data_IF_845567760797
#
_entry.id   IF_845567760797
#
_cell.length_a   1.000
_cell.length_b   1.000
_cell.length_c   1.000
_cell.angle_alpha   90.00
_cell.angle_beta   90.00
_cell.angle_gamma   90.00
#
_symmetry.space_group_name_H-M   'P 1'
#
loop_
_entity.id
_entity.type
_entity.pdbx_description
1 polymer ?
#
# COMPACT_ATOMS: atom_id res chain seq x y z
N UNK A 1 19.86 5.37 -5.83
CA UNK A 1 18.96 4.92 -4.30
C UNK A 1 19.91 4.63 -3.16
N UNK A 2 20.14 5.47 -2.25
CA UNK A 2 20.84 4.98 -1.28
C UNK A 2 20.14 4.35 -0.28
N UNK A 3 20.24 3.16 0.03
CA UNK A 3 19.32 2.46 0.88
C UNK A 3 18.69 2.76 2.12
N UNK A 4 17.21 2.97 2.22
CA UNK A 4 16.76 4.04 2.96
C UNK A 4 16.73 2.84 4.32
N UNK A 5 17.08 1.84 4.22
CA UNK A 5 17.37 0.89 5.63
C UNK A 5 18.31 -0.12 6.03
N UNK A 6 19.39 0.17 5.34
CA UNK A 6 20.82 -0.45 5.14
C UNK A 6 21.17 -1.61 4.67
N UNK A 7 20.09 -2.42 3.98
CA UNK A 7 20.40 -3.69 3.19
C UNK A 7 19.63 -3.33 2.08
N UNK A 8 20.38 -3.89 0.80
CA UNK A 8 20.20 -4.41 -0.74
C UNK A 8 18.47 -5.00 -0.57
N UNK A 9 17.81 -4.16 -1.57
CA UNK A 9 16.17 -4.33 -1.63
C UNK A 9 15.04 -3.98 -1.14
N UNK A 10 15.63 -3.06 0.75
CA UNK A 10 14.58 -2.43 1.47
C UNK A 10 13.40 -1.99 1.24
N UNK A 11 14.13 -0.92 -0.06
CA UNK A 11 13.09 0.37 -0.73
C UNK A 11 11.86 -0.45 -1.48
N UNK A 12 12.47 -1.94 -2.25
CA UNK A 12 11.62 -2.57 -2.95
C UNK A 12 10.62 -3.19 -1.88
N UNK A 13 10.65 -3.67 -1.16
CA UNK A 13 9.89 -4.57 0.40
C UNK A 13 8.98 -3.01 0.78
N UNK A 14 9.61 -1.86 1.04
CA UNK A 14 8.83 -1.33 1.61
C UNK A 14 7.94 -0.22 0.92
N UNK A 15 7.78 -0.85 -0.62
CA UNK A 15 7.32 -0.41 -1.66
C UNK A 15 6.03 -1.38 -1.86
N UNK A 16 6.35 -2.65 -2.42
CA UNK A 16 5.50 -3.60 -2.15
C UNK A 16 4.41 -3.79 -0.88
N UNK A 17 5.55 -3.33 0.21
CA UNK A 17 4.07 -3.55 1.50
C UNK A 17 3.31 -2.46 2.03
N UNK A 18 4.00 -1.40 1.78
CA UNK A 18 3.27 0.22 2.09
C UNK A 18 2.29 0.19 0.36
N UNK A 19 2.74 0.26 -0.25
CA UNK A 19 1.68 0.19 -1.99
C UNK A 19 0.12 -1.30 -1.66
N UNK A 20 0.72 -2.44 -0.98
CA UNK A 20 -0.03 -3.21 -1.12
C UNK A 20 -1.10 -2.69 0.18
N UNK A 21 -0.93 -2.66 1.44
CA UNK A 21 -1.90 -1.84 2.60
C UNK A 21 -2.60 -0.67 2.26
N UNK A 22 -1.75 0.11 1.31
CA UNK A 22 -2.79 1.26 1.14
C UNK A 22 -3.66 0.81 0.08
N UNK A 23 -3.24 -0.44 -0.74
CA UNK A 23 -4.00 -0.51 -2.10
C UNK A 23 -5.52 -1.46 -1.01
N UNK A 24 -5.27 -2.13 -0.12
CA UNK A 24 -5.97 -2.87 0.50
C UNK A 24 -7.02 -1.61 1.00
N UNK A 25 -6.79 -1.01 1.89
CA UNK A 25 -7.56 0.52 2.36
C UNK A 25 -8.08 1.27 0.77
N UNK A 26 -7.88 1.16 0.17
CA UNK A 26 -8.49 1.96 -0.99
C UNK A 26 -10.03 1.24 -1.48
N UNK A 27 -8.81 -0.19 -1.77
CA UNK A 27 -10.31 -1.30 -1.58
C UNK A 27 -11.72 -1.48 -1.28
N UNK A 28 -11.10 -0.94 0.16
CA UNK A 28 -12.02 -1.40 1.31
C UNK A 28 -13.08 0.01 1.12
N UNK A 29 -12.63 0.57 1.07
CA UNK A 29 -12.96 2.16 0.95
C UNK A 29 -13.89 2.37 -0.38
N UNK A 30 -13.68 1.99 -1.73
CA UNK A 30 -14.25 1.60 -2.68
C UNK A 30 -15.79 1.07 -2.68
N UNK A 31 -15.21 -0.46 -2.13
CA UNK A 31 -16.63 -1.43 -1.69
C UNK A 31 -17.34 -0.62 -0.67
N UNK A 32 -17.06 -0.17 0.22
CA UNK A 32 -18.00 0.52 0.94
C UNK A 32 -18.39 1.58 0.13
N UNK A 33 -18.16 2.68 -0.17
CA UNK A 33 -19.27 3.49 -0.98
C UNK A 33 -19.92 2.56 -2.27
N UNK A 34 -19.35 1.86 -3.13
CA UNK A 34 -20.35 1.50 -3.70
C UNK A 34 -21.31 -0.02 -3.44
N UNK A 35 -21.30 0.21 -1.83
CA UNK A 35 -22.65 -0.74 -1.42
C UNK A 35 -23.72 0.26 -0.84
N UNK A 36 -23.09 0.77 0.23
CA UNK A 36 -23.30 1.62 1.51
C UNK A 36 -23.39 4.01 1.00
N UNK A 37 -22.80 4.11 -0.66
CA UNK A 37 -22.66 5.43 -0.91
C UNK A 37 -24.39 5.63 -1.38
N UNK A 38 -25.30 5.54 -1.29
CA UNK A 38 -26.37 6.24 -1.27
C UNK A 38 -26.88 7.44 -0.41
#
# INVERSE_FOLDING_TARGET
>A
MSEFWGYVGADILAILVIGGVSFICLICARVFVSNYGE
#
